data_IF_368167617258
#
_entry.id   IF_368167617258
#
_cell.length_a   1.000
_cell.length_b   1.000
_cell.length_c   1.000
_cell.angle_alpha   90.00
_cell.angle_beta   90.00
_cell.angle_gamma   90.00
#
_symmetry.space_group_name_H-M   'P 1'
#
loop_
_entity.id
_entity.type
_entity.pdbx_description
1 polymer ?
#
# COMPACT_ATOMS: atom_id res chain seq x y z
N UNK A 1 -1.92 32.00 37.28
CA UNK A 1 -1.83 31.86 35.35
C UNK A 1 -0.52 31.55 35.32
N UNK A 2 -0.23 30.44 34.85
CA UNK A 2 -1.08 29.69 32.92
C UNK A 2 -1.03 28.12 33.43
N UNK A 3 -2.12 27.43 33.13
CA UNK A 3 -2.17 26.12 33.59
C UNK A 3 -1.53 25.28 32.27
N UNK A 4 -0.58 24.48 32.95
CA UNK A 4 0.21 23.14 31.61
C UNK A 4 -1.48 22.27 31.10
N UNK A 5 -1.09 22.23 30.06
CA UNK A 5 -2.09 21.40 28.97
C UNK A 5 -1.44 19.82 29.04
N UNK A 6 -1.93 18.71 29.83
CA UNK A 6 -1.04 17.82 29.84
C UNK A 6 -1.99 17.40 28.77
N UNK A 7 -1.63 16.91 27.52
CA UNK A 7 -2.06 15.74 26.44
C UNK A 7 -1.74 14.82 26.91
N UNK A 8 -3.34 14.00 27.13
CA UNK A 8 -3.65 12.55 27.70
C UNK A 8 -4.02 11.85 25.71
N UNK A 9 -3.42 10.90 25.81
CA UNK A 9 -4.02 10.39 24.68
C UNK A 9 -4.10 8.63 25.10
N UNK A 10 -5.16 8.38 25.04
CA UNK A 10 -6.11 7.33 24.72
C UNK A 10 -5.93 6.16 25.88
N UNK A 11 -6.88 6.27 26.82
CA UNK A 11 -7.49 4.91 28.01
C UNK A 11 -8.36 4.54 26.58
N UNK A 12 -7.87 2.75 26.87
CA UNK A 12 -8.78 2.12 26.64
C UNK A 12 -8.73 1.06 28.14
N UNK A 13 -10.04 1.94 28.61
CA UNK A 13 -10.29 1.43 30.06
C UNK A 13 -11.37 0.89 29.82
N UNK A 14 -11.96 -0.78 30.21
CA UNK A 14 -12.15 -1.06 31.09
C UNK A 14 -12.02 -2.68 31.53
N UNK A 15 -12.62 -2.72 32.47
CA UNK A 15 -12.18 -3.90 33.59
C UNK A 15 -13.60 -4.36 33.82
N UNK A 16 -14.20 -5.12 33.05
CA UNK A 16 -15.42 -5.90 32.41
C UNK A 16 -15.83 -6.79 33.61
N UNK A 17 -16.66 -6.72 33.85
CA UNK A 17 -17.09 -7.76 34.96
C UNK A 17 -18.49 -8.25 34.43
N UNK A 18 -18.24 -9.21 33.72
CA UNK A 18 -19.52 -10.41 33.70
C UNK A 18 -20.65 -9.82 33.46
N UNK A 19 -21.21 -9.80 32.22
CA UNK A 19 -22.60 -10.16 31.42
C UNK A 19 -22.74 -11.30 30.70
N UNK A 20 -23.73 -11.96 30.95
CA UNK A 20 -23.84 -12.98 29.72
C UNK A 20 -24.00 -12.68 28.57
N UNK A 21 -23.22 -12.49 27.78
CA UNK A 21 -23.08 -11.88 25.96
C UNK A 21 -24.43 -12.84 25.29
N UNK A 22 -25.08 -12.65 25.01
CA UNK A 22 -26.17 -13.19 23.77
C UNK A 22 -25.59 -12.56 23.12
N UNK A 23 -25.31 -13.17 21.58
CA UNK A 23 -24.50 -12.85 20.33
C UNK A 23 -22.69 -12.53 20.37
N UNK A 24 -22.24 -13.46 20.51
CA UNK A 24 -20.69 -13.80 20.16
C UNK A 24 -20.51 -12.74 18.65
N UNK A 25 -19.60 -11.76 18.51
CA UNK A 25 -19.43 -11.07 17.63
C UNK A 25 -17.92 -11.06 17.90
N UNK A 26 -17.18 -10.55 16.48
CA UNK A 26 -15.66 -10.46 16.09
C UNK A 26 -15.36 -9.58 17.04
N UNK A 27 -14.49 -10.26 17.88
CA UNK A 27 -13.97 -9.42 19.41
C UNK A 27 -13.05 -8.97 19.54
N UNK A 28 -12.03 -8.23 19.69
CA UNK A 28 -10.59 -7.89 20.33
C UNK A 28 -10.67 -8.23 21.67
N UNK A 29 -9.73 -9.32 21.80
CA UNK A 29 -9.23 -9.65 23.47
C UNK A 29 -7.67 -9.25 23.29
N UNK A 30 -7.20 -9.39 24.97
CA UNK A 30 -6.17 -8.81 25.03
C UNK A 30 -5.25 -9.80 26.88
N UNK A 31 -4.24 -10.73 26.43
CA UNK A 31 -3.92 -10.88 27.91
C UNK A 31 -2.35 -10.23 27.91
N UNK A 32 -1.76 -11.35 28.82
CA UNK A 32 -0.23 -10.46 29.28
C UNK A 32 1.40 -10.98 27.92
N UNK A 33 0.68 -11.71 26.75
CA UNK A 33 0.90 -12.09 25.50
C UNK A 33 1.50 -10.64 24.96
N UNK A 34 -0.02 -10.62 24.71
CA UNK A 34 -0.51 -9.15 23.41
C UNK A 34 -2.21 -9.44 23.35
N UNK A 35 -2.34 -8.75 22.12
CA UNK A 35 -3.93 -8.60 21.55
C UNK A 35 -4.31 -9.84 20.64
N UNK A 36 -5.18 -10.61 20.51
CA UNK A 36 -5.75 -11.33 19.47
C UNK A 36 -6.91 -10.79 18.99
N UNK A 37 -7.77 -11.28 17.90
CA UNK A 37 -9.09 -11.52 17.59
C UNK A 37 -10.02 -12.56 17.15
N UNK A 38 -10.73 -12.51 18.12
CA UNK A 38 -11.90 -13.66 18.20
C UNK A 38 -12.55 -13.64 16.57
N UNK A 39 -12.72 -14.92 16.33
CA UNK A 39 -13.65 -15.08 15.08
C UNK A 39 -14.70 -15.64 15.05
N UNK A 40 -15.72 -15.04 14.45
CA UNK A 40 -16.75 -15.87 14.63
C UNK A 40 -16.94 -16.09 13.44
N UNK A 41 -16.55 -17.18 13.17
CA UNK A 41 -16.71 -18.00 11.60
C UNK A 41 -17.43 -19.11 12.04
N UNK A 42 -19.03 -19.22 11.69
CA UNK A 42 -20.18 -20.53 11.67
C UNK A 42 -19.73 -21.66 10.50
N UNK A 43 -18.49 -21.41 10.58
CA UNK A 43 -18.21 -22.55 8.81
C UNK A 43 -18.01 -23.63 9.77
N UNK A 44 -18.24 -24.90 9.80
CA UNK A 44 -18.39 -26.23 10.09
C UNK A 44 -17.41 -26.99 9.36
N UNK A 45 -15.90 -26.06 9.26
CA UNK A 45 -14.31 -26.48 9.00
C UNK A 45 -13.68 -26.95 10.31
N UNK A 46 -13.70 -28.37 10.62
CA UNK A 46 -12.68 -28.51 11.82
C UNK A 46 -11.78 -28.23 11.91
N UNK A 47 -10.47 -27.99 10.76
CA UNK A 47 -9.72 -27.18 10.65
C UNK A 47 -8.88 -25.95 10.81
N UNK A 48 -10.25 -25.01 11.25
CA UNK A 48 -10.20 -23.38 11.64
C UNK A 48 -9.88 -23.28 12.51
N UNK A 49 -9.40 -22.35 13.01
CA UNK A 49 -9.56 -21.72 14.71
C UNK A 49 -10.45 -20.39 14.83
N UNK A 50 -11.12 -20.32 15.72
CA UNK A 50 -11.88 -19.34 16.24
C UNK A 50 -11.35 -17.88 16.62
N UNK A 51 -10.30 -17.48 16.06
CA UNK A 51 -9.07 -16.69 16.07
C UNK A 51 -8.36 -16.18 15.30
N UNK A 52 -8.20 -15.06 14.91
CA UNK A 52 -7.18 -14.35 13.69
C UNK A 52 -5.59 -14.83 14.18
N UNK A 53 -4.94 -15.59 13.13
CA UNK A 53 -3.67 -16.42 12.79
C UNK A 53 -3.21 -16.25 11.92
N UNK A 54 -2.07 -16.51 12.11
CA UNK A 54 -0.74 -16.18 10.75
C UNK A 54 -1.08 -15.41 9.45
N UNK A 55 -0.89 -14.38 9.64
CA UNK A 55 -1.65 -13.79 8.95
C UNK A 55 -2.03 -12.30 8.56
N UNK A 56 -2.45 -11.84 7.43
CA UNK A 56 -3.27 -10.51 7.49
C UNK A 56 -5.14 -10.56 7.71
N UNK A 57 -5.81 -9.50 8.28
CA UNK A 57 -6.79 -9.94 8.66
C UNK A 57 -7.62 -8.77 8.52
N UNK A 58 -8.81 -8.28 7.88
CA UNK A 58 -9.40 -6.76 7.54
C UNK A 58 -10.17 -6.86 8.89
N UNK A 59 -10.15 -5.84 9.37
CA UNK A 59 -11.21 -5.67 10.73
C UNK A 59 -11.52 -4.13 10.77
N UNK A 60 -12.95 -4.22 10.86
CA UNK A 60 -13.48 -2.75 10.45
C UNK A 60 -12.91 -1.42 9.39
N UNK A 61 -12.58 -2.14 8.34
CA UNK A 61 -12.04 -1.55 7.23
C UNK A 61 -10.24 -1.21 7.77
N UNK A 62 -9.60 -1.64 8.42
CA UNK A 62 -8.26 -1.97 8.99
C UNK A 62 -7.72 -3.28 8.32
N UNK A 63 -6.37 -3.57 7.94
CA UNK A 63 -5.65 -4.15 7.75
C UNK A 63 -4.56 -4.53 9.09
N UNK A 64 -4.56 -5.84 9.68
CA UNK A 64 -3.94 -6.17 10.86
C UNK A 64 -2.86 -7.63 10.95
N UNK A 65 -2.14 -7.50 11.34
CA UNK A 65 -1.56 -9.06 10.97
C UNK A 65 -1.06 -9.58 12.08
N UNK A 66 -1.21 -11.07 12.07
CA UNK A 66 -1.63 -12.05 13.86
C UNK A 66 0.11 -12.82 13.05
N UNK A 67 1.05 -13.27 14.36
CA UNK A 67 2.15 -13.93 14.14
C UNK A 67 1.11 -15.66 14.21
N UNK A 68 1.89 -16.60 14.13
CA UNK A 68 1.66 -18.02 14.05
C UNK A 68 0.91 -18.24 15.68
N UNK A 69 0.86 -17.38 16.80
CA UNK A 69 0.42 -17.78 18.01
C UNK A 69 -0.76 -17.18 18.53
N UNK A 70 -1.27 -16.01 16.97
CA UNK A 70 -2.78 -15.33 17.06
C UNK A 70 -2.41 -14.39 17.79
N UNK A 71 -1.31 -13.54 18.11
CA UNK A 71 -1.38 -12.00 18.42
C UNK A 71 -0.72 -11.25 17.50
N UNK A 72 -1.33 -10.12 17.58
CA UNK A 72 -1.87 -8.83 16.51
C UNK A 72 -0.26 -7.93 17.02
N UNK A 73 0.63 -7.94 15.89
CA UNK A 73 1.85 -7.57 15.23
C UNK A 73 1.28 -5.67 15.26
N UNK A 74 2.84 -5.16 15.64
CA UNK A 74 2.90 -3.56 15.67
C UNK A 74 4.15 -3.38 15.24
N UNK A 75 4.50 -2.12 14.72
CA UNK A 75 5.84 -1.80 14.09
C UNK A 75 6.03 -2.38 12.73
N UNK A 76 7.69 -1.97 12.98
CA UNK A 76 7.97 -3.12 11.28
C UNK A 76 7.88 -4.62 11.13
N UNK A 77 7.46 -5.23 10.31
CA UNK A 77 7.15 -6.41 9.66
C UNK A 77 7.83 -6.57 8.45
N UNK A 78 8.22 -8.03 8.15
CA UNK A 78 9.24 -8.25 7.11
C UNK A 78 8.54 -9.75 6.24
N UNK A 79 7.35 -9.47 5.38
CA UNK A 79 6.94 -10.80 4.77
C UNK A 79 7.77 -10.67 3.18
N UNK A 80 8.02 -11.65 2.52
CA UNK A 80 8.03 -12.04 1.20
C UNK A 80 8.91 -11.12 0.12
N UNK A 81 9.89 -10.68 1.19
CA UNK A 81 11.20 -9.92 0.92
C UNK A 81 10.28 -8.19 0.77
N UNK A 82 9.76 -7.56 1.14
CA UNK A 82 8.89 -6.55 1.72
C UNK A 82 8.71 -6.18 2.85
N UNK A 83 8.73 -4.47 3.26
CA UNK A 83 8.65 -4.52 4.81
C UNK A 83 7.50 -3.69 4.94
N UNK A 84 6.52 -3.91 5.84
CA UNK A 84 5.32 -3.48 6.09
C UNK A 84 5.53 -2.48 7.45
N UNK A 85 4.73 -0.97 8.20
CA UNK A 85 4.46 -0.88 8.94
C UNK A 85 3.34 -0.96 9.44
N UNK A 86 2.98 -1.57 10.87
CA UNK A 86 2.48 -1.21 11.76
C UNK A 86 1.65 -0.46 12.65
N UNK A 87 1.27 0.61 12.47
CA UNK A 87 0.84 1.53 13.94
C UNK A 87 0.51 1.13 15.36
N UNK A 88 0.83 2.39 16.09
CA UNK A 88 0.76 1.43 17.59
C UNK A 88 -0.78 0.57 17.73
N UNK A 89 -1.91 0.98 17.56
CA UNK A 89 -3.73 0.38 17.35
C UNK A 89 -3.08 -1.13 16.39
N UNK A 90 -2.36 -1.55 15.43
CA UNK A 90 -2.08 -2.45 15.01
C UNK A 90 -2.64 -2.69 13.62
N UNK A 91 -2.81 -1.28 13.07
CA UNK A 91 -3.54 -1.20 11.80
C UNK A 91 -1.99 -0.86 11.17
N UNK A 92 -2.30 -1.35 9.61
CA UNK A 92 -1.29 -1.17 8.63
C UNK A 92 -1.50 0.12 8.62
N UNK A 93 -0.29 0.96 8.10
CA UNK A 93 0.22 2.45 7.54
C UNK A 93 0.31 2.15 6.01
N UNK A 94 -0.55 2.96 5.01
CA UNK A 94 -0.36 2.90 4.00
C UNK A 94 -0.42 3.98 3.74
N UNK A 95 0.35 4.97 2.16
CA UNK A 95 0.55 6.38 1.59
C UNK A 95 1.31 7.22 2.50
N UNK A 96 2.01 7.39 3.30
CA UNK A 96 2.35 7.91 4.61
C UNK A 96 3.32 7.93 4.87
N UNK A 97 4.86 8.76 5.88
CA UNK A 97 5.94 8.44 6.59
C UNK A 97 5.18 7.82 7.82
N UNK A 98 6.14 6.86 8.21
CA UNK A 98 6.72 6.27 9.24
C UNK A 98 6.93 7.47 10.63
N UNK A 99 6.72 7.33 11.56
CA UNK A 99 7.45 7.98 12.74
C UNK A 99 8.96 8.10 12.74
N UNK A 100 9.28 6.84 12.35
CA UNK A 100 10.86 6.84 11.84
C UNK A 100 11.35 7.41 10.61
N UNK A 101 10.81 7.97 9.76
CA UNK A 101 10.91 8.77 8.66
C UNK A 101 11.02 7.67 7.09
N UNK A 102 10.36 6.93 7.33
CA UNK A 102 10.65 6.17 6.09
C UNK A 102 9.05 6.24 5.79
N UNK A 103 9.24 6.46 3.91
CA UNK A 103 7.97 6.30 3.35
C UNK A 103 7.13 4.90 3.04
N UNK A 104 5.90 4.85 3.26
CA UNK A 104 5.43 3.40 2.66
C UNK A 104 4.10 3.73 1.96
N UNK A 105 3.74 2.75 0.47
CA UNK A 105 3.29 3.07 -0.64
C UNK A 105 1.54 2.96 -0.36
N UNK A 106 1.12 3.07 -1.48
CA UNK A 106 -0.21 2.44 -0.98
C UNK A 106 -0.60 1.26 -0.48
N UNK A 107 0.10 0.41 -0.79
CA UNK A 107 0.02 -1.39 -0.58
C UNK A 107 0.54 -1.14 1.03
N UNK A 108 1.41 -0.52 1.34
CA UNK A 108 1.90 -0.45 2.88
C UNK A 108 2.99 -0.77 2.92
N UNK A 109 3.47 -1.16 1.39
CA UNK A 109 4.94 -1.17 1.75
C UNK A 109 6.15 -0.54 1.57
N UNK A 110 7.05 -0.61 2.30
CA UNK A 110 8.29 0.34 2.36
C UNK A 110 9.01 0.39 0.72
N UNK A 111 8.81 1.96 1.05
CA UNK A 111 9.82 1.84 -0.41
C UNK A 111 10.97 2.77 -0.55
N UNK A 112 12.12 2.18 -0.31
CA UNK A 112 13.62 2.33 -0.75
C UNK A 112 13.87 3.51 -1.76
N UNK A 113 13.25 4.25 -1.71
CA UNK A 113 14.07 5.53 -2.46
C UNK A 113 15.47 5.63 -3.39
N UNK A 114 16.26 4.81 -2.50
CA UNK A 114 17.84 4.63 -2.87
C UNK A 114 17.96 3.90 -4.48
N UNK A 115 16.65 3.13 -4.59
CA UNK A 115 16.30 2.25 -5.88
C UNK A 115 15.88 3.00 -6.93
N UNK A 116 16.45 4.62 -6.97
CA UNK A 116 16.05 5.22 -8.19
C UNK A 116 17.34 6.08 -8.27
N UNK A 117 18.21 6.11 -7.68
CA UNK A 117 19.59 7.04 -7.93
C UNK A 117 20.75 5.73 -8.77
N UNK A 118 20.67 5.05 -9.42
CA UNK A 118 21.67 4.55 -10.46
C UNK A 118 20.98 4.14 -11.72
N UNK A 119 20.58 5.31 -12.26
CA UNK A 119 20.90 5.44 -13.69
C UNK A 119 21.02 7.15 -14.00
N UNK A 120 22.23 7.57 -13.31
CA UNK A 120 22.56 9.24 -13.44
C UNK A 120 22.01 9.14 -15.01
N UNK A 121 21.44 10.19 -15.51
CA UNK A 121 21.13 10.61 -16.70
C UNK A 121 22.79 10.60 -17.39
N UNK A 122 23.14 9.71 -18.10
CA UNK A 122 23.87 9.17 -19.00
C UNK A 122 23.53 10.95 -19.78
N UNK A 123 24.05 11.96 -19.42
CA UNK A 123 24.74 13.22 -20.26
C UNK A 123 25.45 12.97 -21.73
N UNK A 124 25.08 12.10 -22.40
CA UNK A 124 25.64 11.63 -23.88
C UNK A 124 24.50 11.56 -24.54
N UNK A 125 23.68 12.48 -25.41
CA UNK A 125 24.23 13.46 -26.34
C UNK A 125 23.97 14.85 -26.68
N UNK A 126 25.49 15.09 -26.54
CA UNK A 126 25.81 16.90 -27.09
C UNK A 126 25.04 17.30 -28.04
N UNK A 127 24.31 18.43 -27.56
CA UNK A 127 23.59 19.68 -28.50
C UNK A 127 24.99 19.53 -29.69
N UNK A 128 25.25 18.53 -30.80
CA UNK A 128 26.26 19.09 -31.72
C UNK A 128 25.51 19.93 -32.66
N UNK A 129 25.96 21.13 -31.92
CA UNK A 129 26.69 22.41 -32.85
C UNK A 129 27.61 22.04 -33.93
N UNK A 130 26.95 21.69 -34.74
CA UNK A 130 27.76 21.69 -36.13
C UNK A 130 26.87 21.61 -37.31
N UNK A 131 27.12 22.46 -38.03
CA UNK A 131 26.89 22.90 -39.52
C UNK A 131 25.09 23.05 -40.14
N UNK A 132 25.07 24.12 -40.03
CA UNK A 132 24.21 24.89 -41.44
C UNK A 132 24.97 24.72 -42.54
N UNK A 133 25.28 23.51 -42.94
CA UNK A 133 26.10 23.16 -44.13
C UNK A 133 24.68 23.41 -45.29
N UNK A 134 24.86 24.36 -46.10
CA UNK A 134 24.02 24.48 -47.22
C UNK A 134 24.67 23.99 -48.16
N UNK A 135 24.00 22.86 -48.52
CA UNK A 135 23.95 22.30 -50.24
C UNK A 135 22.71 21.78 -50.61
N UNK A 136 21.29 21.99 -50.90
CA UNK A 136 20.86 22.09 -52.48
C UNK A 136 20.85 20.61 -52.92
N UNK A 137 19.95 20.02 -52.92
CA UNK A 137 19.51 18.78 -53.84
C UNK A 137 18.19 19.24 -54.06
N UNK A 138 17.30 19.98 -54.63
CA UNK A 138 16.46 19.64 -55.81
C UNK A 138 15.13 18.64 -55.70
N UNK A 139 13.79 18.87 -54.39
CA UNK A 139 13.12 18.41 -55.21
C UNK A 139 12.58 19.06 -56.79
N UNK A 140 13.13 18.38 -57.43
CA UNK A 140 12.18 18.00 -59.29
C UNK A 140 11.52 17.50 -58.80
N UNK A 141 10.41 17.91 -58.71
CA UNK A 141 8.77 17.80 -59.69
C UNK A 141 8.84 16.21 -60.20
N UNK A 142 7.74 15.53 -59.66
CA UNK A 142 7.28 14.77 -60.37
C UNK A 142 5.57 14.63 -59.91
N UNK A 143 5.17 15.44 -60.89
CA UNK A 143 3.45 15.29 -60.66
C UNK A 143 3.30 13.66 -60.72
N UNK A 144 2.62 13.45 -60.00
CA UNK A 144 0.83 12.53 -60.23
C UNK A 144 -0.34 13.49 -60.29
N UNK A 145 -0.25 13.14 -61.27
CA UNK A 145 -1.68 13.85 -61.78
C UNK A 145 -3.19 12.87 -61.98
N UNK A 146 -4.08 14.05 -61.50
CA UNK A 146 -5.38 12.73 -61.23
C UNK A 146 -5.82 11.65 -61.91
N UNK A 147 -6.30 10.68 -61.36
CA UNK A 147 -7.48 10.14 -62.13
C UNK A 147 -8.39 9.27 -61.32
N UNK A 148 -9.59 10.20 -60.89
CA UNK A 148 -11.01 9.52 -61.00
C UNK A 148 -11.13 7.72 -60.79
N UNK A 149 -12.07 7.58 -59.84
CA UNK A 149 -13.37 6.70 -60.11
C UNK A 149 -13.96 6.12 -58.43
N UNK A 150 -14.90 6.65 -58.51
CA UNK A 150 -16.12 6.57 -58.41
C UNK A 150 -16.59 5.26 -57.48
N UNK A 151 -17.99 5.77 -57.23
CA UNK A 151 -19.09 4.57 -56.92
C UNK A 151 -19.14 4.00 -55.44
N UNK A 152 -20.28 4.39 -54.44
CA UNK A 152 -21.38 3.93 -54.31
C UNK A 152 -21.40 2.34 -54.34
N UNK A 153 -21.43 1.47 -53.10
CA UNK A 153 -23.25 0.75 -53.26
C UNK A 153 -23.42 0.41 -51.60
N UNK A 154 -24.80 0.95 -51.42
CA UNK A 154 -25.07 0.63 -50.21
C UNK A 154 -25.42 -1.17 -50.17
N UNK A 155 -25.16 -1.83 -48.84
CA UNK A 155 -26.10 -2.86 -49.18
C UNK A 155 -26.49 -3.13 -47.39
#
# INVERSE_FOLDING_TARGET
MRKKLLFVLGTAMTISLCMPVLSQADEWHQDSTGWWYEIDDDDDDDDYDDYAKDGWKLIDQKWYYFDAAGYMKTGWIHLDDDWYYLNSDGSLLTNAYTPDGYWVNHDGEWDDDDRYDDDRYDDDDRYDDDRYDDDDDRYDDDRYDDDDDDDRYDD
#
